data_IF_000751864666
#
_entry.id   IF_000751864666
#
_cell.length_a   1.000
_cell.length_b   1.000
_cell.length_c   1.000
_cell.angle_alpha   90.00
_cell.angle_beta   90.00
_cell.angle_gamma   90.00
#
_symmetry.space_group_name_H-M   'P 1'
#
loop_
_entity.id
_entity.type
_entity.pdbx_description
1 polymer ?
#
# COMPACT_ATOMS: atom_id res chain seq x y z
N UNK A 1 16.54 5.31 3.95
CA UNK A 1 15.67 4.27 3.32
C UNK A 1 14.73 3.26 3.91
N UNK A 2 13.91 2.61 3.29
CA UNK A 2 12.82 1.43 3.37
C UNK A 2 13.80 0.50 3.94
N UNK A 3 13.74 -0.07 5.04
CA UNK A 3 14.18 -1.26 5.74
C UNK A 3 13.95 -2.10 4.44
N UNK A 4 14.56 -2.97 3.63
CA UNK A 4 15.01 -3.97 2.55
C UNK A 4 14.64 -4.95 3.06
N UNK A 5 14.69 -5.57 4.22
CA UNK A 5 14.78 -6.90 5.28
C UNK A 5 13.14 -6.64 5.44
N UNK A 6 11.99 -5.99 4.95
CA UNK A 6 10.83 -5.95 5.55
C UNK A 6 9.81 -6.03 3.68
N UNK A 7 10.52 -6.22 2.92
CA UNK A 7 10.02 -6.38 1.97
C UNK A 7 9.44 -7.70 1.06
N UNK A 8 8.03 -7.34 0.61
CA UNK A 8 7.89 -8.66 -0.14
C UNK A 8 6.87 -7.86 -1.45
N UNK A 9 7.15 -8.84 -2.32
CA UNK A 9 7.12 -8.71 -3.79
C UNK A 9 5.56 -8.97 -4.44
N UNK A 10 5.02 -7.85 -5.20
CA UNK A 10 3.29 -7.73 -5.55
C UNK A 10 3.55 -7.40 -6.95
N UNK A 11 4.26 -8.59 -8.01
CA UNK A 11 4.32 -8.53 -9.19
C UNK A 11 3.15 -9.15 -9.62
N UNK A 12 2.31 -9.84 -9.09
CA UNK A 12 1.51 -10.67 -9.78
C UNK A 12 0.54 -10.15 -10.04
N UNK A 13 0.08 -8.37 -9.77
CA UNK A 13 -1.51 -8.08 -9.86
C UNK A 13 -1.51 -6.73 -10.70
N UNK A 14 0.21 -6.59 -12.03
CA UNK A 14 -0.14 -5.65 -12.75
C UNK A 14 0.62 -4.43 -12.47
N UNK A 15 1.11 -4.53 -10.89
CA UNK A 15 2.14 -3.36 -10.35
C UNK A 15 3.57 -4.36 -11.09
N UNK A 16 4.66 -2.87 -11.35
CA UNK A 16 5.98 -3.38 -12.00
C UNK A 16 6.29 -3.91 -9.85
N UNK A 17 7.33 -4.84 -9.79
CA UNK A 17 7.96 -5.08 -8.80
C UNK A 17 8.37 -3.98 -8.03
N UNK A 18 8.58 -3.00 -9.32
CA UNK A 18 9.71 -1.76 -8.64
C UNK A 18 8.67 -0.89 -7.95
N UNK A 19 7.10 -1.38 -8.67
CA UNK A 19 6.51 0.30 -8.46
C UNK A 19 5.52 0.24 -7.11
N UNK A 20 5.97 -0.67 -6.19
CA UNK A 20 5.34 -1.22 -4.99
C UNK A 20 6.20 -1.45 -3.75
N UNK A 21 6.17 -0.80 -2.66
CA UNK A 21 6.75 -1.70 -1.56
C UNK A 21 5.74 -2.26 -0.58
N UNK A 22 5.71 -3.60 0.00
CA UNK A 22 5.04 -4.27 1.06
C UNK A 22 5.90 -4.25 2.19
N UNK A 23 5.66 -3.60 3.16
CA UNK A 23 6.22 -3.73 4.62
C UNK A 23 5.53 -4.31 5.60
N UNK A 24 6.34 -5.13 6.17
CA UNK A 24 5.45 -6.14 6.96
C UNK A 24 5.20 -5.48 8.22
N UNK A 25 4.60 -5.87 9.71
CA UNK A 25 4.96 -5.22 10.84
C UNK A 25 5.91 -5.46 11.76
N UNK A 26 6.69 -4.88 12.35
CA UNK A 26 8.06 -4.94 12.94
C UNK A 26 7.77 -5.97 14.00
N UNK A 27 6.55 -6.49 14.60
CA UNK A 27 7.19 -7.69 15.24
C UNK A 27 6.83 -9.19 14.77
N UNK A 28 6.80 -8.85 13.28
CA UNK A 28 6.64 -10.44 12.69
C UNK A 28 8.38 -10.55 11.89
N UNK A 29 8.98 -9.50 11.92
CA UNK A 29 10.29 -9.11 11.32
C UNK A 29 11.16 -10.13 12.13
N UNK A 30 12.09 -11.46 12.10
CA UNK A 30 13.17 -11.89 12.93
C UNK A 30 14.48 -11.45 12.41
N UNK A 31 15.38 -11.25 12.65
CA UNK A 31 16.90 -10.60 13.04
C UNK A 31 17.57 -11.57 11.74
N UNK A 32 16.97 -12.75 11.38
CA UNK A 32 17.87 -13.25 10.72
C UNK A 32 17.34 -13.27 8.82
N UNK A 33 16.30 -11.95 8.95
CA UNK A 33 16.13 -12.11 7.49
C UNK A 33 15.34 -12.51 6.36
N UNK A 34 14.92 -14.12 6.22
CA UNK A 34 13.76 -14.78 5.72
C UNK A 34 12.69 -14.28 5.82
N UNK A 35 11.92 -13.54 5.13
CA UNK A 35 10.72 -13.92 4.26
C UNK A 35 10.12 -15.23 4.35
N UNK A 36 9.55 -15.56 4.29
CA UNK A 36 8.59 -17.06 3.78
C UNK A 36 7.35 -16.35 3.29
N UNK A 37 6.76 -16.82 1.99
CA UNK A 37 5.39 -16.74 2.08
C UNK A 37 4.60 -16.90 3.20
N UNK A 38 4.32 -17.68 3.90
CA UNK A 38 3.15 -18.04 5.05
C UNK A 38 3.57 -17.13 5.83
N UNK A 39 4.75 -16.24 6.11
CA UNK A 39 4.50 -15.00 6.93
C UNK A 39 3.76 -13.53 6.64
N UNK A 40 3.90 -13.91 5.22
CA UNK A 40 3.26 -12.60 4.90
C UNK A 40 2.07 -12.68 4.66
N UNK A 41 1.14 -14.38 4.63
CA UNK A 41 -0.10 -14.26 4.41
C UNK A 41 -0.81 -14.05 6.37
N UNK A 42 0.26 -14.48 6.91
CA UNK A 42 0.02 -14.30 8.32
C UNK A 42 -0.29 -12.91 8.69
N UNK A 43 0.69 -12.44 8.41
CA UNK A 43 0.68 -10.73 8.27
C UNK A 43 -0.63 -10.42 8.20
N UNK A 44 -1.08 -10.80 7.08
CA UNK A 44 -2.19 -9.91 6.18
C UNK A 44 -3.67 -10.21 7.00
N UNK A 45 -3.32 -11.73 7.56
CA UNK A 45 -4.99 -12.58 8.26
C UNK A 45 -4.54 -11.50 9.79
N UNK A 46 -3.77 -11.23 9.72
CA UNK A 46 -3.70 -11.33 11.97
C UNK A 46 -3.22 -9.72 12.15
N UNK A 47 -2.76 -9.00 11.09
CA UNK A 47 -3.04 -7.25 11.30
C UNK A 47 -3.67 -6.34 10.47
N UNK A 48 -3.05 -5.32 11.37
CA UNK A 48 -4.11 -3.72 10.18
C UNK A 48 -3.50 -3.92 8.71
N UNK A 49 -3.84 -3.71 7.56
CA UNK A 49 -3.46 -3.16 6.13
C UNK A 49 -3.68 -2.03 6.39
N UNK A 50 -2.73 -0.83 6.06
CA UNK A 50 -2.62 0.11 5.44
C UNK A 50 -2.24 0.40 3.52
N UNK A 51 -2.71 0.99 2.43
CA UNK A 51 -2.82 0.84 1.45
C UNK A 51 -2.24 2.88 1.46
N UNK A 52 -1.11 2.63 1.20
CA UNK A 52 -0.56 4.07 1.10
C UNK A 52 -0.78 4.94 -0.05
N UNK A 53 -1.46 5.68 -0.54
CA UNK A 53 -1.25 6.71 -1.62
C UNK A 53 -0.71 7.74 -1.53
N UNK A 54 0.21 8.45 -1.84
CA UNK A 54 1.29 9.86 -2.07
C UNK A 54 0.86 10.34 -2.26
N UNK A 55 1.10 11.82 -2.45
CA UNK A 55 0.97 13.24 -2.95
C UNK A 55 1.26 13.29 -4.24
N UNK A 56 0.77 14.60 -4.95
CA UNK A 56 1.66 14.55 -6.46
C UNK A 56 2.83 14.80 -6.62
N UNK A 57 4.15 15.39 -5.93
CA UNK A 57 5.14 15.53 -5.88
C UNK A 57 6.24 14.15 -5.77
N UNK A 58 7.14 14.48 -6.22
CA UNK A 58 7.93 13.47 -6.60
C UNK A 58 7.38 11.72 -6.42
N UNK A 59 8.19 10.99 -5.79
CA UNK A 59 7.18 9.86 -5.62
C UNK A 59 7.55 8.86 -4.33
N UNK A 60 7.11 7.91 -4.09
CA UNK A 60 6.94 6.42 -2.72
C UNK A 60 8.30 7.16 -2.01
N UNK A 61 9.44 7.19 -3.14
CA UNK A 61 10.88 7.06 -2.01
C UNK A 61 11.60 8.84 -1.88
N UNK A 62 10.22 9.80 -1.39
CA UNK A 62 10.76 10.87 -1.03
C UNK A 62 10.51 10.77 0.71
N UNK A 63 11.80 11.37 0.98
CA UNK A 63 12.38 11.02 2.96
C UNK A 63 10.89 10.96 3.40
N UNK A 64 9.91 11.82 3.70
CA UNK A 64 8.98 12.40 4.30
C UNK A 64 8.03 11.30 4.46
N UNK A 65 7.83 10.75 3.38
CA UNK A 65 6.63 9.29 2.88
C UNK A 65 7.60 7.36 3.47
N UNK A 66 8.95 7.83 3.27
CA UNK A 66 9.61 6.48 3.78
C UNK A 66 8.99 7.08 5.43
N UNK A 67 9.37 8.02 5.98
CA UNK A 67 9.14 7.87 7.28
C UNK A 67 7.87 7.80 7.74
N UNK A 68 6.89 8.17 7.37
CA UNK A 68 5.45 7.62 7.05
C UNK A 68 5.20 5.92 7.16
N UNK A 69 5.71 6.00 5.82
CA UNK A 69 5.48 4.16 6.32
C UNK A 69 6.46 3.36 7.34
N UNK A 70 7.78 3.36 7.58
CA UNK A 70 8.24 3.18 8.80
C UNK A 70 7.45 3.47 9.72
N UNK A 71 6.85 4.15 10.18
CA UNK A 71 6.40 4.70 11.42
C UNK A 71 4.92 3.71 11.69
N UNK A 72 4.30 3.43 10.16
CA UNK A 72 3.05 2.46 10.09
C UNK A 72 3.39 0.77 10.97
N UNK A 73 4.41 0.71 9.96
CA UNK A 73 4.98 -0.34 10.15
C UNK A 73 5.63 -0.81 11.64
N UNK A 74 6.56 0.48 12.14
CA UNK A 74 6.84 -0.01 13.43
C UNK A 74 5.96 0.57 14.55
N UNK A 75 4.94 1.47 14.80
CA UNK A 75 4.43 2.15 15.60
C UNK A 75 3.26 1.59 15.65
N UNK A 76 2.42 1.24 14.67
CA UNK A 76 0.91 0.42 14.63
C UNK A 76 1.01 -0.82 14.11
N UNK A 77 2.34 -1.16 14.20
CA UNK A 77 2.68 -2.65 13.95
C UNK A 77 1.49 -3.45 12.89
N UNK A 78 1.47 -2.66 11.57
CA UNK A 78 0.55 -2.60 10.17
C UNK A 78 1.55 -3.10 9.31
N UNK A 79 1.10 -4.01 8.82
CA UNK A 79 1.57 -4.38 6.93
C UNK A 79 1.06 -2.91 6.16
N UNK A 80 2.02 -2.26 5.62
CA UNK A 80 1.81 -0.98 4.86
C UNK A 80 2.40 -1.62 3.32
N UNK A 81 1.06 -0.84 2.51
CA UNK A 81 1.62 -1.27 0.90
C UNK A 81 1.54 0.29 0.37
N UNK A 82 2.72 0.56 -0.17
CA UNK A 82 2.79 1.70 -0.65
C UNK A 82 3.52 1.97 -2.16
N UNK A 83 2.66 2.14 -2.97
CA UNK A 83 3.02 2.49 -4.29
C UNK A 83 2.83 3.94 -4.73
N UNK A 84 4.06 3.77 -6.27
CA UNK A 84 4.25 4.39 -7.00
C UNK A 84 2.58 4.65 -7.93
N UNK A 85 1.63 5.92 -8.82
CA UNK A 85 1.16 5.84 -9.52
C UNK A 85 2.20 5.49 -11.06
N UNK A 86 1.29 4.66 -11.88
CA UNK A 86 1.47 5.46 -12.99
C UNK A 86 2.23 6.55 -13.92
N UNK A 87 2.99 6.39 -14.63
CA UNK A 87 3.94 7.67 -14.60
C UNK A 87 4.85 8.36 -13.48
N UNK A 88 4.49 7.71 -12.21
CA UNK A 88 5.47 7.91 -11.27
C UNK A 88 6.48 7.24 -10.88
N UNK A 89 7.97 7.25 -10.35
CA UNK A 89 8.95 6.61 -10.43
C UNK A 89 9.61 5.76 -11.17
N UNK A 90 8.86 4.66 -10.49
CA UNK A 90 9.97 3.11 -11.45
C UNK A 90 8.25 2.75 -12.14
N UNK A 91 6.85 3.55 -12.26
CA UNK A 91 6.21 3.00 -12.71
C UNK A 91 5.72 3.64 -14.28
N UNK A 92 5.51 2.62 -14.88
CA UNK A 92 5.18 2.92 -16.87
C UNK A 92 3.72 3.79 -16.92
N UNK A 93 3.53 4.40 -17.77
CA UNK A 93 2.58 5.06 -18.83
C UNK A 93 2.23 6.31 -18.16
N UNK A 94 1.00 6.63 -18.72
CA UNK A 94 0.40 8.01 -17.95
C UNK A 94 -0.17 8.31 -16.58
N UNK A 95 -0.40 9.77 -15.77
CA UNK A 95 -1.66 9.18 -14.95
C UNK A 95 -2.80 9.55 -15.96
N UNK A 96 -3.84 9.49 -15.06
CA UNK A 96 -5.34 9.60 -15.59
C UNK A 96 -6.00 9.18 -14.44
N UNK A 97 -7.34 10.20 -14.14
CA UNK A 97 -7.91 9.54 -12.60
C UNK A 97 -8.25 8.35 -12.41
N UNK A 98 -8.90 7.51 -13.54
CA UNK A 98 -9.76 6.29 -13.95
C UNK A 98 -8.29 5.35 -13.27
N UNK A 99 -6.91 5.81 -14.39
CA UNK A 99 -5.59 5.16 -14.12
C UNK A 99 -4.94 5.13 -12.86
N UNK A 100 -4.88 6.26 -12.13
CA UNK A 100 -4.80 6.25 -10.82
C UNK A 100 -5.34 5.59 -9.86
N UNK A 101 -7.01 5.63 -9.87
CA UNK A 101 -8.02 4.70 -9.29
C UNK A 101 -7.98 3.35 -9.31
N UNK A 102 -6.76 2.79 -10.64
CA UNK A 102 -7.05 1.55 -11.24
C UNK A 102 -5.57 0.85 -10.10
N UNK A 103 -4.72 1.80 -10.44
CA UNK A 103 -2.85 1.68 -9.60
C UNK A 103 -4.03 1.57 -7.78
N UNK A 104 -4.53 1.89 -7.58
CA UNK A 104 -5.23 1.83 -5.92
C UNK A 104 -5.61 0.32 -5.86
N UNK A 105 -6.74 -0.13 -6.64
CA UNK A 105 -7.45 -1.18 -6.48
C UNK A 105 -6.35 -2.26 -7.63
N UNK A 106 -4.96 -1.86 -8.00
CA UNK A 106 -4.27 -3.13 -7.90
C UNK A 106 -3.32 -3.61 -6.32
N UNK A 107 -3.03 -2.41 -5.92
CA UNK A 107 -2.31 -2.64 -4.18
C UNK A 107 -3.80 -3.11 -3.69
N UNK A 108 -5.22 -2.96 -3.70
CA UNK A 108 -5.67 -3.62 -3.11
C UNK A 108 -5.89 -5.07 -3.01
N UNK A 109 -6.19 -5.70 -4.61
CA UNK A 109 -6.31 -6.84 -4.80
C UNK A 109 -5.47 -7.58 -4.47
N UNK A 110 -4.18 -7.04 -4.68
CA UNK A 110 -2.70 -7.91 -3.82
C UNK A 110 -3.03 -8.17 -2.36
N UNK A 111 -3.39 -7.28 -1.14
CA UNK A 111 -3.77 -7.44 -0.14
C UNK A 111 -5.20 -8.74 0.32
N UNK A 112 -6.12 -8.03 -0.70
CA UNK A 112 -7.14 -9.47 -0.69
C UNK A 112 -7.10 -10.94 -0.87
N UNK A 113 -6.00 -10.95 -1.98
CA UNK A 113 -5.30 -11.77 -2.51
C UNK A 113 -4.55 -12.49 -1.62
N UNK A 114 -4.14 -12.34 -1.15
CA UNK A 114 -2.84 -12.59 0.03
C UNK A 114 -3.36 -12.72 1.53
N UNK A 115 -5.21 -12.63 1.90
CA UNK A 115 -5.70 -13.21 2.42
C UNK A 115 -6.24 -11.75 3.55
N UNK A 116 -5.80 -10.65 3.36
CA UNK A 116 -6.43 -9.61 3.79
C UNK A 116 -8.13 -9.30 4.13
N UNK A 117 -8.33 -9.06 5.22
CA UNK A 117 -9.60 -9.20 5.87
C UNK A 117 -9.95 -7.18 5.39
N UNK A 118 -11.12 -7.42 4.71
CA UNK A 118 -11.29 -5.72 3.67
C UNK A 118 -11.43 -5.04 5.12
N UNK A 119 -12.13 -5.67 6.40
CA UNK A 119 -12.32 -4.91 7.26
C UNK A 119 -11.33 -4.16 8.29
N UNK A 120 -9.91 -4.70 7.74
CA UNK A 120 -8.93 -3.93 8.71
C UNK A 120 -7.91 -3.81 7.32
N UNK A 121 -8.16 -3.61 6.08
CA UNK A 121 -7.84 -2.42 5.56
C UNK A 121 -8.19 -1.07 5.87
N UNK A 122 -7.12 -0.07 5.39
CA UNK A 122 -7.15 1.19 5.83
C UNK A 122 -6.75 1.85 4.23
N UNK A 123 -7.18 2.85 3.66
CA UNK A 123 -7.06 3.24 2.62
C UNK A 123 -6.28 4.75 2.90
N UNK A 124 -5.13 4.87 3.37
CA UNK A 124 -4.50 6.47 3.34
C UNK A 124 -3.95 6.92 2.01
N UNK A 125 -4.77 8.18 2.18
CA UNK A 125 -4.28 8.76 1.29
C UNK A 125 -3.65 10.40 1.54
N UNK A 126 -2.75 10.94 0.79
CA UNK A 126 -1.56 12.17 0.92
C UNK A 126 -2.15 12.94 -0.16
N UNK A 127 -2.71 14.32 -0.03
CA UNK A 127 -2.51 15.28 -1.15
C UNK A 127 -3.39 15.26 -1.67
N UNK A 128 -2.55 14.58 -3.61
CA UNK A 128 -3.53 13.61 -4.40
C UNK A 128 -3.81 13.00 -3.86
N UNK A 129 -3.03 12.10 -3.57
CA UNK A 129 -3.34 10.77 -3.08
C UNK A 129 -4.78 10.22 -2.28
N UNK A 130 -5.47 11.41 -1.35
CA UNK A 130 -7.04 11.48 -0.97
C UNK A 130 -7.98 11.97 -1.89
N UNK A 131 -8.05 12.19 -3.25
CA UNK A 131 -8.50 12.04 -4.24
C UNK A 131 -8.37 10.05 -5.12
N UNK A 132 -7.55 9.85 -5.05
CA UNK A 132 -7.04 8.88 -5.41
C UNK A 132 -8.11 7.94 -4.73
N UNK A 133 -7.98 7.50 -3.45
CA UNK A 133 -8.46 6.69 -2.08
C UNK A 133 -9.60 7.06 -2.18
N UNK A 134 -10.35 7.67 -2.58
CA UNK A 134 -11.62 8.49 -2.52
C UNK A 134 -12.41 7.89 -3.73
N UNK A 135 -11.84 8.36 -4.66
CA UNK A 135 -11.91 7.84 -6.07
C UNK A 135 -12.09 6.23 -5.79
N UNK A 136 -11.59 5.54 -5.44
CA UNK A 136 -11.50 3.99 -5.20
C UNK A 136 -12.34 3.35 -4.05
N UNK A 137 -12.41 4.19 -2.88
CA UNK A 137 -13.71 4.15 -2.02
C UNK A 137 -14.76 3.93 -2.44
N UNK A 138 -15.23 5.12 -3.00
CA UNK A 138 -16.46 5.23 -4.01
C UNK A 138 -16.77 3.88 -5.13
N UNK A 139 -15.76 3.31 -5.58
CA UNK A 139 -15.58 1.91 -6.65
C UNK A 139 -15.54 0.87 -5.73
N UNK A 140 -15.08 0.60 -4.23
CA UNK A 140 -15.55 -0.16 -3.62
C UNK A 140 -16.91 -0.36 -3.11
N UNK A 141 -17.39 0.74 -2.55
CA UNK A 141 -19.01 1.03 -2.49
C UNK A 141 -19.98 0.88 -2.98
N UNK A 142 -19.72 0.79 -4.40
CA UNK A 142 -20.33 0.39 -5.85
C UNK A 142 -20.63 -0.85 -6.12
N UNK A 143 -19.78 -1.53 -5.50
CA UNK A 143 -19.70 -3.14 -5.46
C UNK A 143 -20.08 -3.42 -4.38
N UNK A 144 -20.79 -3.15 -3.46
CA UNK A 144 -21.31 -3.47 -1.91
C UNK A 144 -20.03 -3.66 -1.03
N UNK A 145 -19.03 -3.41 -1.57
CA UNK A 145 -17.58 -3.49 -0.26
C UNK A 145 -17.17 -2.14 0.23
N UNK A 146 -16.43 -2.23 1.32
CA UNK A 146 -16.05 -1.32 2.08
C UNK A 146 -15.22 -1.30 2.84
N UNK A 147 -13.93 -0.06 3.10
CA UNK A 147 -12.69 -0.14 3.41
C UNK A 147 -12.71 1.14 4.35
N UNK A 148 -12.06 0.96 5.79
CA UNK A 148 -11.56 2.40 6.99
C UNK A 148 -10.73 3.66 5.63
N UNK A 149 -11.73 5.01 5.40
CA UNK A 149 -10.66 5.34 4.99
C UNK A 149 -10.15 7.00 5.60
N UNK A 150 -9.00 7.05 5.54
CA UNK A 150 -8.01 8.46 5.73
C UNK A 150 -7.82 9.35 4.91
N UNK A 151 -7.84 10.28 4.92
CA UNK A 151 -7.28 11.47 4.11
C UNK A 151 -6.73 12.75 4.45
N UNK A 152 -5.30 12.55 4.53
CA UNK A 152 -4.20 14.09 4.89
C UNK A 152 -4.19 14.91 4.01
N UNK A 153 -4.76 16.01 4.00
CA UNK A 153 -4.96 17.04 2.83
C UNK A 153 -3.84 18.16 3.32
N UNK A 154 -2.65 17.45 3.90
CA UNK A 154 -1.87 18.47 4.37
C UNK A 154 -0.96 18.98 3.06
#
# INVERSE_FOLDING_TARGET
MVDESTLSNPAAFGLSPYSAWHVLPKSLVKFDGSIEEQLIEDAFRSHLTVIFAHGNAATRAMQGRVATVNQLSTKLDANVIAFDYRGFGDSTGLPSEDGLTLDASAAYEYAISRGAVPENIVLLGQSLGTGVMSNFAKKLSDQGEYASLYLDCS
#
